data_IF_096720704023
#
_entry.id   IF_096720704023
#
_cell.length_a   1.000
_cell.length_b   1.000
_cell.length_c   1.000
_cell.angle_alpha   90.00
_cell.angle_beta   90.00
_cell.angle_gamma   90.00
#
_symmetry.space_group_name_H-M   'P 1'
#
loop_
_entity.id
_entity.type
_entity.pdbx_description
1 polymer ?
#
# COMPACT_ATOMS: atom_id res chain seq x y z
N UNK A 1 46.47 21.70 54.36
CA UNK A 1 45.85 20.83 53.70
C UNK A 1 45.88 21.26 52.15
N UNK A 2 46.66 21.38 51.33
CA UNK A 2 46.22 21.96 49.84
C UNK A 2 45.77 21.39 49.13
N UNK A 3 44.51 22.15 48.47
CA UNK A 3 43.90 22.17 47.76
C UNK A 3 44.36 22.30 46.19
N UNK A 4 44.56 20.87 45.92
CA UNK A 4 45.02 20.35 44.20
C UNK A 4 43.92 21.09 43.60
N UNK A 5 43.97 22.33 42.70
CA UNK A 5 43.51 23.25 41.69
C UNK A 5 43.46 22.46 40.01
N UNK A 6 44.22 21.28 39.76
CA UNK A 6 45.28 21.01 38.99
C UNK A 6 44.15 20.54 37.91
N UNK A 7 42.39 20.16 37.93
CA UNK A 7 41.77 19.69 36.94
C UNK A 7 40.39 19.86 36.99
N UNK A 8 39.89 21.70 37.48
CA UNK A 8 38.96 22.09 37.12
C UNK A 8 38.33 21.86 35.78
N UNK A 9 37.07 21.15 35.34
CA UNK A 9 36.99 20.89 33.72
C UNK A 9 36.48 22.25 33.49
N UNK A 10 36.93 22.95 32.59
CA UNK A 10 36.29 24.04 31.96
C UNK A 10 34.85 24.25 31.40
N UNK A 11 33.46 24.82 32.14
CA UNK A 11 32.80 24.58 31.62
C UNK A 11 32.45 24.88 30.56
N UNK A 12 33.02 25.58 29.27
CA UNK A 12 32.93 25.36 27.76
C UNK A 12 33.06 24.41 27.28
N UNK A 13 33.99 23.98 27.51
CA UNK A 13 34.51 22.47 26.52
C UNK A 13 33.36 21.37 27.56
N UNK A 14 33.04 20.71 28.74
CA UNK A 14 32.27 20.09 29.12
C UNK A 14 31.11 20.27 28.27
N UNK A 15 30.18 21.68 28.01
CA UNK A 15 29.35 21.69 27.55
C UNK A 15 29.04 21.78 26.01
N UNK A 16 30.31 21.83 25.60
CA UNK A 16 30.05 21.68 24.27
C UNK A 16 30.44 19.92 23.84
N UNK A 17 30.94 19.13 24.66
CA UNK A 17 31.36 17.92 24.49
C UNK A 17 29.57 17.22 24.88
N UNK A 18 28.97 17.68 25.87
CA UNK A 18 27.58 17.55 25.99
C UNK A 18 26.50 17.65 24.88
N UNK A 19 26.75 18.77 23.73
CA UNK A 19 26.15 19.31 22.87
C UNK A 19 26.47 17.94 21.61
N UNK A 20 27.40 17.70 21.60
CA UNK A 20 28.13 17.26 20.63
C UNK A 20 27.00 15.89 20.32
N UNK A 21 27.38 15.41 21.95
CA UNK A 21 26.98 14.27 22.13
C UNK A 21 25.82 14.07 22.09
N UNK A 22 24.55 14.91 21.80
CA UNK A 22 23.05 15.20 22.00
C UNK A 22 22.93 15.25 20.55
N UNK A 23 23.93 16.06 20.05
CA UNK A 23 23.73 16.39 18.38
C UNK A 23 23.90 14.65 17.60
N UNK A 24 24.94 13.89 17.97
CA UNK A 24 25.09 12.98 17.77
C UNK A 24 24.31 11.79 17.98
N UNK A 25 23.92 11.73 18.97
CA UNK A 25 22.14 10.68 18.96
C UNK A 25 21.04 10.70 18.36
N UNK A 26 21.22 12.15 18.34
CA UNK A 26 19.79 12.85 17.20
C UNK A 26 20.39 12.23 15.60
N UNK A 27 21.82 12.23 15.34
CA UNK A 27 21.82 11.97 13.86
C UNK A 27 22.00 10.37 13.99
N UNK A 28 22.00 9.91 15.29
CA UNK A 28 22.19 8.53 14.90
C UNK A 28 20.64 8.04 14.57
N UNK A 29 19.67 9.00 15.52
CA UNK A 29 18.34 8.30 15.30
C UNK A 29 17.50 8.68 13.73
N UNK A 30 17.91 9.94 12.80
CA UNK A 30 17.76 10.44 11.89
C UNK A 30 18.46 9.21 11.14
N UNK A 31 19.96 8.78 11.06
CA UNK A 31 20.55 7.99 10.22
C UNK A 31 19.86 6.37 10.25
N UNK A 32 19.48 6.30 11.30
CA UNK A 32 18.79 4.74 11.40
C UNK A 32 17.31 4.54 10.61
N UNK A 33 16.57 5.95 11.03
CA UNK A 33 15.28 5.65 10.61
C UNK A 33 15.84 6.00 9.00
N UNK A 34 16.73 7.29 8.47
CA UNK A 34 16.94 6.52 6.83
C UNK A 34 17.88 5.63 6.15
N UNK A 35 18.49 4.50 6.96
CA UNK A 35 18.42 3.40 6.78
C UNK A 35 17.69 2.98 6.46
N UNK A 36 16.59 2.48 7.82
CA UNK A 36 15.40 1.80 7.92
C UNK A 36 14.34 2.52 6.01
N UNK A 37 13.90 3.36 5.55
CA UNK A 37 13.46 3.64 4.94
C UNK A 37 14.21 3.89 3.55
N UNK A 38 15.73 3.65 3.42
CA UNK A 38 16.73 3.26 2.12
C UNK A 38 16.28 1.91 2.24
N UNK A 39 16.04 0.64 3.04
CA UNK A 39 15.59 -0.74 3.33
C UNK A 39 14.69 -0.97 2.57
N UNK A 40 13.97 -0.24 3.22
CA UNK A 40 11.98 -0.29 2.90
C UNK A 40 11.16 0.02 1.87
N UNK A 41 12.25 1.25 1.11
CA UNK A 41 12.10 1.99 0.13
C UNK A 41 12.31 0.53 -1.36
N UNK A 42 12.47 -0.16 -1.25
CA UNK A 42 12.80 -1.21 -1.88
C UNK A 42 11.65 -2.54 -1.42
N UNK A 43 11.09 -2.00 -0.74
CA UNK A 43 9.59 -3.45 -0.42
C UNK A 43 8.43 -2.35 -0.04
N UNK A 44 8.16 -0.82 0.13
CA UNK A 44 7.30 -0.32 0.03
C UNK A 44 6.63 -0.31 -1.98
N UNK A 45 7.20 0.27 -2.55
CA UNK A 45 6.96 -0.67 -3.92
C UNK A 45 6.23 -1.70 -4.50
N UNK A 46 6.80 -2.52 -3.64
CA UNK A 46 6.02 -4.44 -4.18
C UNK A 46 4.75 -3.97 -2.90
N UNK A 47 4.87 -3.58 -1.96
CA UNK A 47 3.94 -3.52 -0.93
C UNK A 47 2.26 -3.10 -1.44
N UNK A 48 2.49 -1.63 -1.47
CA UNK A 48 1.58 -1.13 -2.05
C UNK A 48 0.82 -1.85 -3.50
N UNK A 49 1.60 -2.45 -4.19
CA UNK A 49 0.95 -2.73 -5.58
C UNK A 49 0.33 -4.76 -5.51
N UNK A 50 0.90 -5.42 -4.59
CA UNK A 50 0.75 -6.24 -4.05
C UNK A 50 -0.56 -6.52 -3.13
N UNK A 51 -0.66 -5.70 -2.39
CA UNK A 51 -1.69 -5.64 -1.34
C UNK A 51 -2.65 -4.45 -2.16
N UNK A 52 -3.06 -5.20 -3.12
CA UNK A 52 -4.37 -4.71 -3.54
C UNK A 52 -5.65 -5.05 -2.05
N UNK A 53 -6.21 -4.20 -1.86
CA UNK A 53 -6.60 -4.67 -0.08
C UNK A 53 -7.55 -5.34 -0.17
N UNK A 54 -7.16 -6.95 -0.18
CA UNK A 54 -7.65 -7.77 0.16
C UNK A 54 -9.99 -7.61 0.22
N UNK A 55 -10.22 -7.00 0.62
CA UNK A 55 -11.32 -6.32 1.02
C UNK A 55 -11.61 -5.84 -0.46
N UNK A 56 -11.09 -5.16 -1.14
CA UNK A 56 -11.35 -4.84 -2.82
C UNK A 56 -11.44 -6.21 -3.86
N UNK A 57 -10.76 -7.17 -3.63
CA UNK A 57 -10.06 -8.59 -4.37
C UNK A 57 -11.35 -9.20 -3.92
N UNK A 58 -12.35 -9.58 -2.88
CA UNK A 58 -13.02 -10.12 -2.22
C UNK A 58 -14.73 -9.67 -3.07
N UNK A 59 -14.54 -8.13 -2.59
CA UNK A 59 -15.69 -7.03 -3.39
C UNK A 59 -15.59 -7.39 -4.62
N UNK A 60 -14.95 -7.01 -5.45
CA UNK A 60 -14.08 -7.61 -6.77
C UNK A 60 -14.99 -9.02 -7.31
N UNK A 61 -14.33 -10.32 -6.55
CA UNK A 61 -14.95 -11.45 -6.69
C UNK A 61 -16.41 -12.05 -6.79
N UNK A 62 -17.08 -11.53 -5.24
CA UNK A 62 -17.68 -11.36 -5.06
C UNK A 62 -19.30 -10.75 -6.65
N UNK A 63 -18.65 -9.27 -6.72
CA UNK A 63 -19.26 -9.02 -7.89
C UNK A 63 -19.17 -10.08 -8.97
N UNK A 64 -18.26 -10.37 -9.39
CA UNK A 64 -18.27 -11.18 -10.03
C UNK A 64 -18.78 -12.51 -10.59
N UNK A 65 -19.19 -12.91 -9.40
CA UNK A 65 -19.64 -14.29 -8.88
C UNK A 65 -21.08 -14.06 -9.43
N UNK A 66 -22.04 -12.58 -8.74
CA UNK A 66 -23.12 -12.11 -9.23
C UNK A 66 -23.57 -12.12 -10.29
N UNK A 67 -22.63 -11.22 -10.92
CA UNK A 67 -22.65 -11.40 -12.75
C UNK A 67 -22.72 -12.58 -12.87
N UNK A 68 -22.04 -13.66 -13.14
CA UNK A 68 -21.85 -14.97 -13.47
C UNK A 68 -22.89 -16.17 -13.43
N UNK A 69 -23.97 -15.71 -12.36
CA UNK A 69 -24.99 -16.19 -11.89
C UNK A 69 -26.53 -15.84 -13.02
N UNK A 70 -26.89 -16.76 -13.06
CA UNK A 70 -28.34 -16.94 -13.71
C UNK A 70 -29.35 -16.32 -12.74
N UNK A 71 -30.11 -14.86 -13.07
CA UNK A 71 -30.81 -14.24 -12.37
C UNK A 71 -31.99 -14.18 -12.91
N UNK A 72 -33.22 -13.82 -12.40
CA UNK A 72 -34.53 -13.50 -12.92
C UNK A 72 -34.10 -11.24 -12.50
N UNK A 73 -34.37 -11.10 -13.74
CA UNK A 73 -34.08 -9.39 -14.22
C UNK A 73 -35.92 -8.86 -13.81
N UNK A 74 -36.56 -9.26 -13.82
CA UNK A 74 -37.79 -8.93 -13.83
C UNK A 74 -39.08 -9.88 -14.46
N UNK A 75 -38.89 -10.65 -12.95
CA UNK A 75 -40.08 -12.42 -13.34
C UNK A 75 -41.61 -12.25 -14.50
N UNK A 76 -42.19 -10.53 -13.40
CA UNK A 76 -43.42 -10.13 -14.20
C UNK A 76 -43.23 -9.49 -15.62
N UNK A 77 -42.22 -9.66 -15.85
CA UNK A 77 -41.99 -9.42 -17.78
C UNK A 77 -41.54 -10.64 -18.47
N UNK A 78 -41.11 -11.64 -17.80
CA UNK A 78 -40.10 -12.95 -18.20
C UNK A 78 -38.67 -12.28 -18.38
N UNK A 79 -38.07 -11.26 -18.14
CA UNK A 79 -36.66 -11.30 -18.53
C UNK A 79 -35.97 -12.07 -17.94
N UNK A 80 -35.12 -12.88 -18.18
CA UNK A 80 -33.78 -13.56 -17.12
C UNK A 80 -32.77 -12.83 -17.80
N UNK A 81 -32.05 -12.85 -16.93
CA UNK A 81 -30.29 -12.32 -17.03
C UNK A 81 -29.38 -13.53 -17.04
N UNK A 82 -29.16 -13.71 -18.17
CA UNK A 82 -27.90 -14.40 -18.61
C UNK A 82 -26.61 -14.37 -17.90
N UNK A 83 -25.32 -15.09 -17.68
CA UNK A 83 -24.09 -14.73 -17.57
C UNK A 83 -23.45 -14.02 -18.39
N UNK A 84 -22.71 -13.23 -18.09
CA UNK A 84 -22.13 -11.93 -18.52
C UNK A 84 -20.98 -12.88 -19.87
N UNK A 85 -20.21 -13.51 -19.42
CA UNK A 85 -19.74 -14.24 -20.19
C UNK A 85 -20.39 -14.53 -21.46
N UNK A 86 -21.91 -15.38 -20.85
CA UNK A 86 -22.81 -15.84 -22.32
C UNK A 86 -23.52 -15.13 -22.74
N UNK A 87 -23.36 -13.65 -22.25
CA UNK A 87 -24.05 -12.26 -23.00
C UNK A 87 -23.15 -11.87 -24.26
N UNK A 88 -21.89 -11.54 -23.41
CA UNK A 88 -20.71 -11.18 -24.49
C UNK A 88 -20.45 -12.10 -25.71
N UNK A 89 -20.65 -13.35 -25.82
CA UNK A 89 -20.59 -14.46 -26.67
C UNK A 89 -22.01 -14.31 -28.08
N UNK A 90 -23.25 -14.08 -27.36
CA UNK A 90 -23.96 -13.84 -28.37
C UNK A 90 -23.96 -12.53 -29.05
N UNK A 91 -24.00 -11.44 -28.03
CA UNK A 91 -23.61 -10.14 -28.86
C UNK A 91 -22.42 -10.22 -29.83
N UNK A 92 -21.76 -10.88 -29.69
CA UNK A 92 -20.36 -11.06 -30.51
C UNK A 92 -21.07 -11.99 -31.67
N UNK A 93 -21.60 -12.80 -31.57
CA UNK A 93 -22.25 -13.71 -32.96
C UNK A 93 -23.35 -12.71 -33.18
N UNK A 94 -24.22 -11.97 -32.82
CA UNK A 94 -24.87 -11.13 -33.52
C UNK A 94 -24.52 -9.93 -34.65
N UNK A 95 -23.42 -9.35 -33.76
CA UNK A 95 -22.48 -8.38 -34.35
C UNK A 95 -21.82 -8.72 -35.62
N UNK A 96 -21.38 -10.18 -35.61
CA UNK A 96 -20.66 -10.34 -37.06
C UNK A 96 -21.47 -11.11 -37.40
N UNK A 97 -22.92 -11.58 -37.17
CA UNK A 97 -24.14 -11.95 -38.31
C UNK A 97 -24.49 -10.50 -38.97
N UNK A 98 -24.92 -9.46 -38.38
CA UNK A 98 -25.06 -8.21 -38.86
C UNK A 98 -24.45 -8.29 -39.72
N UNK A 99 -22.81 -7.82 -39.57
CA UNK A 99 -22.18 -7.31 -40.23
C UNK A 99 -21.80 -8.25 -41.53
N UNK A 100 -22.20 -8.98 -41.79
CA UNK A 100 -21.72 -10.41 -42.83
C UNK A 100 -22.91 -10.11 -44.08
N UNK A 101 -24.10 -9.11 -43.70
CA UNK A 101 -25.29 -9.48 -44.77
C UNK A 101 -25.14 -7.91 -45.17
#
# INVERSE_FOLDING_TARGET
MALDSGNDPNPYWTALWGLTGAAFILAAIVALQAAYYHLEAGEIERKVISQAPEELTQLRSKQLAELNSYRWVSETEGVVGIPIDRAMELVAREAGATAGD
#
